data_IF_376292825567
#
_entry.id   IF_376292825567
#
_cell.length_a   1.000
_cell.length_b   1.000
_cell.length_c   1.000
_cell.angle_alpha   90.00
_cell.angle_beta   90.00
_cell.angle_gamma   90.00
#
_symmetry.space_group_name_H-M   'P 1'
#
loop_
_entity.id
_entity.type
_entity.pdbx_description
1 polymer ?
#
# COMPACT_ATOMS: atom_id res chain seq x y z
N UNK A 1 -11.18 13.64 2.55
CA UNK A 1 -10.58 12.44 2.48
C UNK A 1 -10.66 11.64 3.48
N UNK A 2 -10.43 10.60 3.29
CA UNK A 2 -10.28 9.44 4.36
C UNK A 2 -8.99 8.62 4.63
N UNK A 3 -8.90 8.46 5.85
CA UNK A 3 -7.30 7.66 5.95
C UNK A 3 -7.55 6.22 6.32
N UNK A 4 -6.45 5.24 6.27
CA UNK A 4 -6.80 3.93 6.76
C UNK A 4 -6.77 3.78 8.03
N UNK A 5 -5.80 5.05 8.21
CA UNK A 5 -4.73 4.94 9.60
C UNK A 5 -3.67 3.57 9.47
N UNK A 6 -2.27 3.95 10.04
CA UNK A 6 -1.55 2.56 9.98
C UNK A 6 -1.75 1.36 10.55
N UNK A 7 -1.55 0.68 9.62
CA UNK A 7 -1.93 -0.95 9.65
C UNK A 7 -0.68 -1.59 9.18
N UNK A 8 -0.12 -1.95 10.20
CA UNK A 8 1.18 -3.32 10.19
C UNK A 8 0.57 -4.67 9.79
N UNK A 9 1.41 -5.01 9.14
CA UNK A 9 1.37 -7.01 9.11
C UNK A 9 2.99 -7.50 9.07
N UNK A 10 2.69 -8.30 9.94
CA UNK A 10 3.52 -9.19 9.95
C UNK A 10 4.61 -9.76 8.90
N UNK A 11 5.45 -9.36 8.13
CA UNK A 11 5.76 -10.21 7.42
C UNK A 11 7.53 -10.38 7.35
N UNK A 12 7.27 -11.74 6.33
CA UNK A 12 9.27 -12.16 6.76
C UNK A 12 9.75 -11.64 5.57
N UNK A 13 9.50 -11.29 4.54
CA UNK A 13 9.96 -10.98 2.95
C UNK A 13 9.10 -9.79 2.59
N UNK A 14 9.59 -8.57 3.30
CA UNK A 14 8.77 -7.26 3.32
C UNK A 14 9.53 -6.80 1.57
N UNK A 15 10.38 -6.83 0.93
CA UNK A 15 10.51 -6.98 -0.40
C UNK A 15 9.80 -7.82 -1.26
N UNK A 16 9.58 -9.15 -1.08
CA UNK A 16 8.75 -9.88 -2.00
C UNK A 16 7.54 -9.32 -2.08
N UNK A 17 6.80 -8.86 -0.49
CA UNK A 17 5.23 -8.47 -0.64
C UNK A 17 5.10 -7.31 -1.50
N UNK A 18 6.07 -5.95 -1.59
CA UNK A 18 6.02 -5.17 -1.57
C UNK A 18 6.09 -5.25 -3.50
N UNK A 19 7.17 -5.99 -3.78
CA UNK A 19 7.11 -6.54 -5.32
C UNK A 19 5.59 -6.74 -5.58
N UNK A 20 5.02 -7.66 -4.74
CA UNK A 20 3.53 -8.16 -5.11
C UNK A 20 2.53 -7.00 -5.99
N UNK A 21 2.86 -5.84 -4.43
CA UNK A 21 2.07 -5.08 -5.08
C UNK A 21 2.43 -4.53 -6.42
N UNK A 22 3.36 -3.82 -6.32
CA UNK A 22 4.08 -3.16 -7.74
C UNK A 22 3.62 -3.83 -8.91
N UNK A 23 3.55 -5.12 -8.96
CA UNK A 23 3.52 -6.08 -10.22
C UNK A 23 1.78 -6.02 -10.21
N UNK A 24 0.77 -6.14 -9.34
CA UNK A 24 -0.93 -5.98 -9.47
C UNK A 24 -1.05 -4.96 -9.65
N UNK A 25 0.06 -3.60 -9.97
CA UNK A 25 -0.46 -2.68 -10.40
C UNK A 25 0.14 -1.86 -11.72
N UNK A 26 1.18 -2.35 -12.11
CA UNK A 26 1.88 -2.64 -13.21
C UNK A 26 0.64 -2.62 -14.23
N UNK A 27 1.00 -1.45 -15.20
CA UNK A 27 0.01 -1.04 -16.42
C UNK A 27 -1.27 -0.52 -15.67
N UNK A 28 -1.50 -0.11 -14.34
CA UNK A 28 -2.70 0.89 -14.00
C UNK A 28 -2.23 2.05 -13.67
N UNK A 29 -3.42 3.06 -14.04
CA UNK A 29 -2.84 4.80 -14.03
C UNK A 29 -2.25 5.10 -12.14
N UNK A 30 -1.35 3.91 -12.19
CA UNK A 30 -0.87 3.94 -10.45
C UNK A 30 0.76 4.59 -10.57
N UNK A 31 0.87 5.60 -10.36
CA UNK A 31 2.76 6.12 -9.82
C UNK A 31 2.68 5.50 -8.72
N UNK A 32 4.54 5.06 -8.64
CA UNK A 32 5.32 4.52 -7.73
C UNK A 32 6.71 5.03 -7.48
N UNK A 33 6.79 5.08 -6.48
CA UNK A 33 7.74 6.12 -5.57
C UNK A 33 8.64 5.39 -4.89
N UNK A 34 9.50 5.06 -4.51
CA UNK A 34 10.69 4.43 -3.60
C UNK A 34 11.53 5.80 -2.64
N UNK A 35 10.66 6.63 -2.38
CA UNK A 35 11.62 7.73 -2.05
C UNK A 35 11.74 7.74 -0.04
N UNK A 36 10.46 7.46 0.32
CA UNK A 36 10.30 6.97 1.60
C UNK A 36 9.25 5.64 1.51
N UNK A 37 9.76 4.76 1.73
CA UNK A 37 8.85 3.23 1.78
C UNK A 37 8.55 3.49 0.21
N UNK A 38 8.01 2.88 -0.13
CA UNK A 38 6.80 2.62 -1.35
C UNK A 38 5.40 3.07 -1.62
N UNK A 39 5.64 4.50 -2.05
CA UNK A 39 4.31 5.09 -2.91
C UNK A 39 3.27 4.64 -4.12
N UNK A 40 2.14 4.70 -3.62
CA UNK A 40 1.95 3.83 -5.23
C UNK A 40 0.61 4.46 -4.68
N UNK A 41 0.46 5.81 -6.23
CA UNK A 41 -0.63 7.15 -6.12
C UNK A 41 -1.29 6.65 -7.77
N UNK A 42 -2.51 6.68 -7.49
CA UNK A 42 -3.68 6.65 -8.32
C UNK A 42 -4.50 8.02 -8.56
N UNK A 43 -3.97 8.57 -9.52
CA UNK A 43 -4.28 10.11 -9.64
C UNK A 43 -6.25 10.08 -10.48
N UNK A 44 -6.02 8.95 -11.13
CA UNK A 44 -7.42 9.32 -11.70
C UNK A 44 -8.70 8.69 -10.11
N UNK A 45 -8.46 7.95 -9.83
CA UNK A 45 -9.55 7.54 -8.45
C UNK A 45 -9.19 8.30 -7.49
N UNK A 46 -7.79 9.15 -7.08
CA UNK A 46 -7.77 9.92 -6.24
C UNK A 46 -7.13 9.52 -5.10
N UNK A 47 -6.48 8.41 -4.84
CA UNK A 47 -5.82 7.77 -3.75
C UNK A 47 -4.37 7.50 -3.85
N UNK A 48 -3.97 7.36 -2.85
CA UNK A 48 -2.55 6.94 -2.32
C UNK A 48 -2.19 5.92 -1.00
N UNK A 49 -0.81 4.94 -1.36
CA UNK A 49 -0.92 4.61 -0.31
C UNK A 49 0.71 4.12 -0.50
N UNK A 50 0.75 4.07 1.13
CA UNK A 50 2.75 3.95 1.03
C UNK A 50 2.70 2.60 2.11
N UNK A 51 3.83 1.84 1.66
CA UNK A 51 4.29 0.72 2.17
C UNK A 51 5.25 0.92 2.50
N UNK A 52 5.66 1.00 4.09
CA UNK A 52 7.00 1.12 4.43
C UNK A 52 7.51 -0.07 5.77
N UNK A 53 8.57 -0.24 5.36
CA UNK A 53 9.29 -1.34 6.30
C UNK A 53 9.97 -0.61 7.35
N UNK A 54 9.20 -1.74 8.73
CA UNK A 54 10.15 -1.26 9.99
C UNK A 54 11.48 -1.88 10.25
N UNK A 55 12.59 -0.48 10.36
CA UNK A 55 13.73 -1.14 10.60
C UNK A 55 14.12 -2.50 11.90
N UNK A 56 13.16 -2.44 12.74
CA UNK A 56 13.62 -3.00 13.81
C UNK A 56 12.29 -4.72 14.79
N UNK A 57 11.83 -3.95 13.29
CA UNK A 57 10.49 -5.23 13.39
C UNK A 57 9.91 -6.00 12.34
N UNK A 58 9.46 -7.18 12.14
CA UNK A 58 8.73 -7.91 11.38
C UNK A 58 7.85 -7.13 10.41
N UNK A 59 7.58 -6.27 10.68
CA UNK A 59 6.26 -5.10 10.40
C UNK A 59 6.35 -4.34 8.79
N UNK A 60 5.68 -5.10 8.27
CA UNK A 60 5.19 -3.79 6.78
C UNK A 60 4.09 -2.87 6.85
N UNK A 61 4.17 -1.55 7.01
CA UNK A 61 3.32 -0.25 7.60
C UNK A 61 2.71 -0.18 6.66
N UNK A 62 1.01 0.05 6.07
CA UNK A 62 0.29 0.69 5.40
C UNK A 62 -0.24 2.28 5.82
N UNK A 63 -0.04 2.94 5.35
CA UNK A 63 -0.61 3.86 5.36
C UNK A 63 -1.41 4.04 3.74
N UNK A 64 -2.71 5.08 4.13
CA UNK A 64 -3.66 4.91 2.66
C UNK A 64 -4.53 6.32 2.89
N UNK A 65 -4.65 7.17 2.16
CA UNK A 65 -6.03 7.94 1.75
C UNK A 65 -6.75 8.21 0.65
N UNK A 66 -7.85 8.14 0.77
CA UNK A 66 -8.91 7.86 -0.48
C UNK A 66 -10.13 9.00 -0.40
N UNK A 67 -10.80 9.25 -1.67
CA UNK A 67 -11.84 10.70 -1.53
C UNK A 67 -12.47 9.97 -0.53
N UNK A 68 -13.53 8.92 -1.00
CA UNK A 68 -14.12 8.13 0.33
C UNK A 68 -13.78 6.43 1.70
N UNK A 69 -14.81 6.84 1.92
CA UNK A 69 -14.83 5.12 2.76
C UNK A 69 -14.77 4.21 1.77
N UNK A 70 -15.53 4.02 0.91
CA UNK A 70 -15.54 2.87 0.14
C UNK A 70 -14.47 2.56 -0.94
N UNK A 71 -13.96 3.72 -1.01
CA UNK A 71 -12.87 4.12 -1.76
C UNK A 71 -11.54 2.99 -0.90
N UNK A 72 -11.29 3.80 0.09
CA UNK A 72 -10.66 3.06 1.11
C UNK A 72 -10.75 1.99 1.21
N UNK A 73 -11.57 1.67 1.88
CA UNK A 73 -12.02 0.15 2.20
C UNK A 73 -10.95 -1.16 1.05
N UNK A 74 -11.85 -0.54 -0.15
CA UNK A 74 -11.59 -1.04 -1.16
C UNK A 74 -10.02 -1.31 -1.33
N UNK A 75 -9.12 -0.14 -1.54
CA UNK A 75 -7.94 -0.65 -1.58
C UNK A 75 -6.91 -0.67 -0.64
N UNK A 76 -7.42 -0.69 0.52
CA UNK A 76 -6.84 -0.91 2.03
C UNK A 76 -6.71 -2.87 1.98
N UNK A 77 -8.26 -3.20 1.37
CA UNK A 77 -8.05 -4.77 1.25
C UNK A 77 -7.55 -5.12 -0.15
N UNK A 78 -7.56 -4.86 -0.98
CA UNK A 78 -6.55 -5.37 -2.09
C UNK A 78 -4.89 -5.34 -1.77
N UNK A 79 -4.44 -4.44 -1.34
CA UNK A 79 -3.42 -4.39 -0.76
C UNK A 79 -2.76 -5.33 0.42
N UNK A 80 -3.71 -5.59 1.40
CA UNK A 80 -2.96 -5.96 2.20
C UNK A 80 -3.30 -7.61 2.22
N UNK A 81 -4.23 -7.93 0.70
CA UNK A 81 -4.56 -9.20 0.61
C UNK A 81 -3.29 -9.88 -0.49
N UNK A 82 -2.55 -8.94 -1.24
CA UNK A 82 -1.52 -8.68 -1.42
C UNK A 82 0.23 -9.06 -1.37
N UNK A 83 0.10 -8.05 0.13
CA UNK A 83 0.83 -8.29 1.44
C UNK A 83 1.31 -9.61 1.86
N UNK A 84 -0.22 -9.73 2.69
CA UNK A 84 -0.54 -11.19 3.08
C UNK A 84 -0.37 -12.41 2.45
N UNK A 85 -0.25 -12.40 1.44
CA UNK A 85 -0.52 -13.37 0.73
C UNK A 85 1.06 -14.56 0.86
#
# INVERSE_FOLDING_TARGET
>A
YVASGEINSEIEDKAAAVDRVRAHYAGAPVEVEDSDGTTFTNTEEGWWANLRPSNTEPFLRLNLEAPDTPTMERVRDEILALVRQ
#
